data_IF_371667692890
#
_entry.id   IF_371667692890
#
_cell.length_a   1.000
_cell.length_b   1.000
_cell.length_c   1.000
_cell.angle_alpha   90.00
_cell.angle_beta   90.00
_cell.angle_gamma   90.00
#
_symmetry.space_group_name_H-M   'P 1'
#
loop_
_entity.id
_entity.type
_entity.pdbx_description
1 polymer ?
#
# COMPACT_ATOMS: atom_id res chain seq x y z
N UNK A 1 6.58 1.32 6.60
CA UNK A 1 6.60 -0.33 6.26
C UNK A 1 7.47 -0.96 7.76
N UNK A 2 8.03 -0.20 8.81
CA UNK A 2 8.45 -0.61 9.66
C UNK A 2 7.73 -1.37 10.86
N UNK A 3 6.16 -1.25 10.58
CA UNK A 3 5.52 -1.52 11.53
C UNK A 3 4.29 -2.60 11.34
N UNK A 4 4.20 -2.63 10.16
CA UNK A 4 3.61 -4.09 9.97
C UNK A 4 4.44 -5.50 10.73
N UNK A 5 6.09 -5.25 10.61
CA UNK A 5 6.69 -6.47 11.05
C UNK A 5 6.79 -6.68 12.60
N UNK A 6 6.19 -5.46 13.35
CA UNK A 6 6.52 -5.53 15.04
C UNK A 6 5.41 -6.69 15.30
N UNK A 7 4.26 -6.60 14.79
CA UNK A 7 3.25 -7.31 15.78
C UNK A 7 3.30 -8.89 15.10
N UNK A 8 3.48 -9.74 13.73
CA UNK A 8 3.61 -11.02 13.72
C UNK A 8 5.16 -11.48 14.46
N UNK A 9 6.04 -10.76 14.87
CA UNK A 9 7.21 -10.82 15.37
C UNK A 9 6.96 -10.78 16.95
N UNK A 10 6.35 -10.45 17.15
CA UNK A 10 6.33 -10.04 18.67
C UNK A 10 5.62 -11.71 19.43
N UNK A 11 5.03 -12.42 18.49
CA UNK A 11 4.11 -13.67 18.86
C UNK A 11 5.62 -14.87 19.31
N UNK A 12 6.51 -14.63 18.94
CA UNK A 12 7.91 -16.11 18.72
C UNK A 12 9.32 -15.27 19.21
N UNK A 13 9.19 -14.75 20.49
CA UNK A 13 11.21 -14.57 20.52
C UNK A 13 10.56 -14.35 22.34
N UNK A 14 10.54 -15.82 22.71
CA UNK A 14 11.39 -16.13 23.89
C UNK A 14 12.67 -16.67 23.80
N UNK A 15 13.49 -16.72 24.58
CA UNK A 15 14.86 -17.16 24.67
C UNK A 15 15.56 -16.75 23.32
N UNK A 16 17.44 -16.65 23.39
CA UNK A 16 18.21 -16.88 24.58
C UNK A 16 19.37 -15.91 24.47
N UNK A 17 19.91 -15.78 25.42
CA UNK A 17 21.21 -15.83 26.10
C UNK A 17 22.09 -14.22 25.62
N UNK A 18 22.77 -13.25 26.39
CA UNK A 18 23.72 -12.91 26.61
C UNK A 18 25.02 -13.49 26.08
N UNK A 19 26.45 -12.71 25.87
CA UNK A 19 27.73 -12.80 25.95
C UNK A 19 28.13 -12.00 25.21
N UNK A 20 29.17 -11.34 26.34
CA UNK A 20 29.83 -9.79 26.49
C UNK A 20 31.43 -10.13 25.79
N UNK A 21 31.90 -9.93 24.64
CA UNK A 21 33.38 -9.55 24.94
C UNK A 21 33.65 -8.14 24.53
N UNK A 22 34.53 -7.68 25.23
CA UNK A 22 35.16 -6.15 25.62
C UNK A 22 36.54 -6.42 23.61
N UNK A 23 36.79 -5.29 22.77
CA UNK A 23 37.98 -4.45 22.65
C UNK A 23 38.14 -3.72 21.87
N UNK A 24 38.75 -2.98 22.16
CA UNK A 24 39.65 -1.54 21.68
C UNK A 24 39.18 -0.66 20.22
N UNK A 25 38.93 0.55 20.13
CA UNK A 25 38.46 1.51 19.66
C UNK A 25 39.33 2.13 18.38
N UNK A 26 39.54 1.72 17.22
CA UNK A 26 39.89 2.88 16.06
C UNK A 26 38.40 3.72 15.43
N UNK A 27 38.76 5.14 15.52
CA UNK A 27 37.57 5.78 15.28
C UNK A 27 37.24 6.04 13.85
N UNK A 28 36.44 5.33 12.97
CA UNK A 28 36.13 5.65 11.75
C UNK A 28 34.62 6.15 11.86
N UNK A 29 34.53 7.40 11.67
CA UNK A 29 33.52 8.45 11.93
C UNK A 29 32.68 7.64 10.39
N UNK A 30 31.90 6.53 10.72
CA UNK A 30 30.46 6.48 9.57
C UNK A 30 29.34 7.18 9.33
N UNK A 31 29.38 8.37 8.83
CA UNK A 31 28.51 8.63 8.53
C UNK A 31 26.91 7.84 7.85
N UNK A 32 26.83 8.19 8.84
CA UNK A 32 25.23 7.04 8.54
C UNK A 32 24.24 7.57 7.70
N UNK A 33 24.13 7.66 6.45
CA UNK A 33 23.27 8.03 5.58
C UNK A 33 21.65 7.28 5.72
N UNK A 34 21.25 7.47 7.07
CA UNK A 34 19.67 6.90 7.30
C UNK A 34 19.26 7.60 6.03
N UNK A 35 18.78 6.66 4.96
CA UNK A 35 17.67 6.98 4.07
C UNK A 35 16.52 6.97 4.76
N UNK A 36 15.70 7.84 5.08
CA UNK A 36 14.50 7.75 6.07
C UNK A 36 13.30 6.94 4.85
N UNK A 37 13.34 5.94 5.01
CA UNK A 37 12.26 5.31 4.55
C UNK A 37 11.17 5.35 4.96
N UNK A 38 10.30 6.10 3.70
CA UNK A 38 8.41 6.57 4.13
C UNK A 38 7.92 5.60 4.83
N UNK A 39 7.70 6.05 6.33
CA UNK A 39 6.58 4.86 6.90
C UNK A 39 5.12 5.16 6.39
N UNK A 40 4.66 3.75 5.97
CA UNK A 40 3.27 3.47 5.91
C UNK A 40 2.58 4.64 6.75
N UNK A 41 1.12 4.81 6.13
CA UNK A 41 0.48 5.61 7.44
C UNK A 41 -0.70 5.04 7.30
N UNK A 42 -1.08 4.62 8.12
CA UNK A 42 -2.70 3.75 8.70
C UNK A 42 -3.49 5.01 8.55
N UNK A 43 -4.61 4.55 7.90
CA UNK A 43 -5.93 6.19 6.86
C UNK A 43 -7.12 5.22 7.94
N UNK A 44 -7.34 3.73 8.32
CA UNK A 44 -8.74 3.57 8.67
C UNK A 44 -8.84 2.04 8.38
N UNK A 45 -9.33 1.52 9.59
CA UNK A 45 -9.81 0.45 9.72
C UNK A 45 -11.55 0.30 8.99
N UNK A 46 -12.18 -0.52 8.35
CA UNK A 46 -13.59 -0.58 7.82
C UNK A 46 -14.29 -1.86 7.17
N UNK A 47 -14.90 -2.30 7.64
CA UNK A 47 -15.37 -3.83 7.18
C UNK A 47 -15.11 -5.25 7.40
N UNK A 48 -13.86 -5.11 8.26
CA UNK A 48 -12.78 -6.28 8.62
C UNK A 48 -11.47 -5.73 7.51
N UNK A 49 -11.09 -4.19 6.90
CA UNK A 49 -10.27 -4.11 6.15
C UNK A 49 -9.57 -3.10 7.02
N UNK A 50 -7.82 -3.24 6.70
CA UNK A 50 -7.23 -2.26 6.69
C UNK A 50 -6.74 -1.42 5.73
N UNK A 51 -6.84 0.08 5.29
CA UNK A 51 -6.63 1.14 4.74
C UNK A 51 -5.60 1.86 5.18
N UNK A 52 -4.60 1.81 4.69
CA UNK A 52 -3.36 2.95 4.21
C UNK A 52 -2.99 3.39 3.11
N UNK A 53 -1.92 4.41 3.52
CA UNK A 53 -1.04 5.21 2.55
C UNK A 53 0.14 4.97 2.60
N UNK A 54 0.61 4.87 0.82
CA UNK A 54 1.95 4.30 0.85
C UNK A 54 2.46 5.41 0.42
N UNK A 55 3.66 6.41 1.02
CA UNK A 55 3.98 7.80 0.46
C UNK A 55 4.78 7.26 -0.98
N UNK A 56 5.35 5.89 -0.89
CA UNK A 56 6.65 5.57 -2.20
C UNK A 56 6.11 5.55 -2.93
N UNK A 57 4.80 4.82 -3.38
CA UNK A 57 3.54 4.95 -4.69
C UNK A 57 2.78 6.01 -4.57
N UNK A 58 2.80 6.94 -3.27
CA UNK A 58 1.66 8.28 -3.86
C UNK A 58 0.00 7.57 -3.23
N UNK A 59 0.24 6.35 -3.01
CA UNK A 59 -1.02 5.19 -3.61
C UNK A 59 -1.73 5.25 -1.88
N UNK A 60 -3.45 4.46 -2.22
CA UNK A 60 -4.25 4.09 -0.69
C UNK A 60 -4.58 2.79 -1.15
N UNK A 61 -4.22 1.91 -0.78
CA UNK A 61 -4.34 0.58 -0.58
C UNK A 61 -5.48 0.11 0.72
N UNK A 62 -5.93 -1.09 0.10
CA UNK A 62 -7.39 -1.64 1.49
C UNK A 62 -6.03 -2.80 1.52
N UNK A 63 -5.94 -3.48 2.52
CA UNK A 63 -5.68 -4.72 3.06
C UNK A 63 -6.66 -5.96 3.94
N UNK A 64 -6.32 -7.42 3.31
CA UNK A 64 -6.81 -8.04 4.10
C UNK A 64 -6.09 -9.21 4.45
N UNK A 65 -5.79 -9.66 5.73
CA UNK A 65 -4.95 -11.16 5.86
C UNK A 65 -5.88 -12.20 5.63
N UNK A 66 -6.07 -13.43 4.90
CA UNK A 66 -6.74 -14.31 4.35
C UNK A 66 -6.41 -15.34 5.52
N UNK A 67 -7.06 -16.31 5.39
CA UNK A 67 -6.47 -17.91 5.60
C UNK A 67 -5.65 -18.28 5.41
N UNK A 68 -4.94 -19.33 6.06
CA UNK A 68 -3.22 -19.62 5.30
C UNK A 68 -2.62 -18.75 5.12
N UNK A 69 -2.58 -17.47 6.11
CA UNK A 69 -1.90 -15.83 5.54
C UNK A 69 -1.40 -15.40 4.45
N UNK A 70 -2.51 -15.56 3.52
CA UNK A 70 -2.36 -15.03 2.45
C UNK A 70 -2.74 -13.82 2.51
N UNK A 71 -1.61 -12.95 2.40
CA UNK A 71 -2.18 -11.42 2.47
C UNK A 71 -2.92 -10.71 1.12
N UNK A 72 -3.76 -9.87 1.08
CA UNK A 72 -4.29 -9.32 -0.30
C UNK A 72 -4.20 -7.60 -0.25
N UNK A 73 -3.82 -7.03 -1.34
CA UNK A 73 -4.00 -5.56 -0.96
C UNK A 73 -4.78 -5.22 -2.40
N UNK A 74 -4.98 -4.40 -2.35
CA UNK A 74 -6.06 -3.50 -3.60
C UNK A 74 -6.50 -2.09 -3.05
N UNK A 75 -6.08 -1.45 -3.97
CA UNK A 75 -6.38 0.06 -3.95
C UNK A 75 -5.08 0.47 -5.30
N UNK A 76 -4.42 2.06 -4.63
CA UNK A 76 -4.24 2.66 -5.93
C UNK A 76 -2.69 2.93 -6.14
N UNK A 77 -2.17 2.95 -6.90
CA UNK A 77 -0.66 3.36 -7.07
C UNK A 77 -0.74 4.47 -7.98
N UNK A 78 -0.07 5.64 -7.75
CA UNK A 78 0.07 6.75 -8.62
C UNK A 78 1.75 6.76 -8.92
N UNK A 79 2.93 6.01 -8.66
CA UNK A 79 4.30 6.14 -8.84
C UNK A 79 4.28 6.44 -10.33
N UNK A 80 5.05 7.60 -10.74
CA UNK A 80 5.18 8.21 -11.75
C UNK A 80 4.37 9.20 -12.17
N UNK A 81 3.07 9.79 -11.28
CA UNK A 81 1.93 10.58 -11.46
C UNK A 81 1.23 9.45 -12.56
N UNK A 82 1.45 8.06 -12.15
CA UNK A 82 0.68 7.33 -13.12
C UNK A 82 -0.53 6.67 -12.50
N UNK A 83 -1.65 6.79 -12.18
CA UNK A 83 -2.59 6.10 -11.81
C UNK A 83 -2.98 5.20 -11.94
N UNK A 84 -2.77 4.05 -11.20
CA UNK A 84 -3.06 2.11 -11.89
C UNK A 84 -3.66 1.81 -10.62
N UNK A 85 -4.64 1.03 -10.74
CA UNK A 85 -5.28 0.17 -9.93
C UNK A 85 -4.20 -0.97 -9.69
N UNK A 86 -4.01 -0.96 -8.42
CA UNK A 86 -2.44 -1.89 -7.60
C UNK A 86 -3.51 -3.10 -7.23
N UNK A 87 -3.58 -4.39 -7.77
CA UNK A 87 -3.71 -6.02 -6.61
C UNK A 87 -2.95 -6.56 -6.46
N UNK A 88 -2.32 -7.38 -5.64
CA UNK A 88 -1.64 -7.55 -5.06
C UNK A 88 -2.13 -8.85 -4.03
N UNK A 89 -1.60 -10.48 -4.60
CA UNK A 89 -1.16 -11.25 -3.34
C UNK A 89 0.01 -11.80 -2.79
N UNK A 90 0.08 -11.95 -1.73
CA UNK A 90 1.53 -12.51 -1.16
C UNK A 90 0.99 -14.11 -0.44
N UNK A 91 2.12 -14.78 -0.50
CA UNK A 91 1.68 -15.99 0.29
C UNK A 91 3.30 -16.24 0.30
N UNK A 92 3.70 -17.36 1.61
CA UNK A 92 4.92 -17.64 1.78
C UNK A 92 5.37 -19.03 1.18
N UNK A 93 4.09 -19.36 1.04
CA UNK A 93 3.88 -21.29 0.56
C UNK A 93 4.29 -20.94 -1.14
N UNK A 94 4.14 -19.77 -1.82
CA UNK A 94 4.28 -19.83 -3.44
C UNK A 94 5.54 -20.20 -3.18
N UNK A 95 7.07 -20.26 -3.23
CA UNK A 95 8.15 -20.15 -3.10
C UNK A 95 9.16 -20.36 -4.28
N UNK A 96 7.80 -21.08 -5.61
CA UNK A 96 7.94 -21.01 -6.69
C UNK A 96 8.04 -19.78 -7.60
N UNK A 97 7.45 -18.85 -7.56
CA UNK A 97 6.87 -17.40 -7.82
C UNK A 97 8.52 -16.72 -7.77
N UNK A 98 8.94 -16.54 -8.93
CA UNK A 98 9.41 -15.90 -9.16
C UNK A 98 9.53 -13.91 -9.75
N UNK A 99 10.54 -13.41 -9.20
CA UNK A 99 10.76 -12.12 -9.31
C UNK A 99 10.68 -12.11 -11.14
N UNK A 100 9.30 -11.02 -11.11
CA UNK A 100 9.37 -10.07 -12.60
C UNK A 100 8.88 -11.44 -14.35
N UNK A 101 8.30 -12.58 -13.61
CA UNK A 101 8.05 -13.23 -14.63
C UNK A 101 6.90 -12.90 -14.56
N UNK A 102 5.77 -13.45 -15.40
CA UNK A 102 4.46 -13.28 -15.77
C UNK A 102 3.61 -14.78 -15.71
N UNK A 103 2.54 -14.30 -15.13
CA UNK A 103 1.72 -15.90 -14.55
C UNK A 103 0.32 -15.62 -15.02
N UNK A 104 0.26 -16.32 -15.99
CA UNK A 104 -1.57 -16.18 -16.43
C UNK A 104 -1.91 -16.86 -15.11
N UNK A 105 -3.30 -16.13 -14.55
CA UNK A 105 -4.05 -16.61 -13.33
C UNK A 105 -5.51 -15.90 -13.27
N UNK A 106 -6.12 -16.84 -13.07
CA UNK A 106 -7.37 -16.99 -13.56
C UNK A 106 -8.38 -16.50 -11.94
N UNK A 107 -9.05 -15.54 -12.20
CA UNK A 107 -9.66 -14.99 -11.00
C UNK A 107 -11.59 -15.03 -11.40
N UNK A 108 -11.99 -15.17 -10.09
CA UNK A 108 -13.61 -15.64 -10.17
C UNK A 108 -14.30 -14.92 -9.19
N UNK A 109 -14.87 -13.67 -9.42
CA UNK A 109 -15.74 -13.08 -8.58
C UNK A 109 -17.19 -13.29 -8.40
N UNK A 110 -17.29 -14.43 -7.54
CA UNK A 110 -18.77 -15.11 -7.59
C UNK A 110 -18.98 -15.67 -8.42
N UNK A 111 -19.92 -15.42 -9.05
CA UNK A 111 -20.10 -16.29 -10.90
C UNK A 111 -20.27 -15.53 -11.48
N UNK A 112 -19.37 -14.08 -11.73
CA UNK A 112 -19.26 -13.75 -12.72
C UNK A 112 -18.21 -14.32 -13.95
N UNK A 113 -18.06 -13.70 -14.42
CA UNK A 113 -17.30 -14.18 -16.09
C UNK A 113 -15.78 -14.01 -15.43
N UNK A 114 -15.23 -15.15 -15.47
CA UNK A 114 -13.78 -15.62 -14.51
C UNK A 114 -12.81 -14.27 -15.42
N UNK A 115 -11.89 -13.61 -14.97
CA UNK A 115 -10.49 -12.75 -15.58
C UNK A 115 -10.02 -13.95 -15.69
N UNK A 116 -8.86 -13.38 -16.61
CA UNK A 116 -7.56 -14.19 -17.13
C UNK A 116 -6.44 -12.46 -17.00
N UNK A 117 -5.83 -12.91 -16.28
CA UNK A 117 -4.79 -11.76 -15.43
C UNK A 117 -3.20 -12.51 -15.34
N UNK A 118 -2.81 -11.43 -16.19
CA UNK A 118 -1.24 -11.56 -16.67
C UNK A 118 -0.50 -10.59 -15.53
N UNK A 119 -0.29 -11.86 -14.31
CA UNK A 119 0.42 -10.66 -13.19
C UNK A 119 1.98 -11.23 -13.22
N UNK A 120 2.61 -10.38 -12.71
CA UNK A 120 4.10 -9.96 -12.95
C UNK A 120 4.53 -11.31 -11.05
N UNK A 121 4.91 -12.01 -11.07
CA UNK A 121 5.81 -12.17 -9.86
C UNK A 121 6.46 -11.29 -9.22
N UNK A 122 6.70 -10.90 -7.90
CA UNK A 122 7.24 -10.58 -6.79
C UNK A 122 8.05 -10.82 -5.43
N UNK A 123 9.12 -10.24 -5.34
CA UNK A 123 9.39 -10.68 -4.06
C UNK A 123 9.24 -9.39 -2.92
N UNK A 124 8.16 -9.84 -2.06
CA UNK A 124 8.29 -8.61 -0.96
C UNK A 124 8.63 -8.99 0.38
N UNK A 125 9.92 -8.81 1.33
CA UNK A 125 9.89 -8.67 2.52
C UNK A 125 10.19 -10.03 2.65
N UNK A 126 10.44 -10.87 1.62
CA UNK A 126 10.46 -12.40 1.89
C UNK A 126 9.58 -13.39 1.22
N UNK A 127 8.36 -12.93 0.75
CA UNK A 127 6.85 -12.89 0.46
C UNK A 127 7.17 -13.36 -0.44
N UNK A 128 6.92 -14.52 -1.46
CA UNK A 128 6.56 -14.09 -2.99
C UNK A 128 5.03 -13.96 -2.95
N UNK A 129 4.87 -13.53 -4.07
CA UNK A 129 3.56 -12.77 -4.84
C UNK A 129 3.08 -12.74 -6.26
N UNK A 130 1.88 -12.59 -6.04
CA UNK A 130 1.72 -12.00 -7.74
C UNK A 130 0.87 -10.51 -7.37
N UNK A 131 1.67 -9.78 -8.49
CA UNK A 131 0.96 -8.49 -8.72
C UNK A 131 0.59 -8.11 -9.71
N UNK A 132 -0.81 -7.03 -10.31
CA UNK A 132 -0.98 -6.70 -11.57
C UNK A 132 -1.55 -4.93 -11.42
N UNK A 133 -1.05 -4.08 -12.29
CA UNK A 133 -1.52 -3.04 -12.32
C UNK A 133 -2.15 -2.69 -13.61
N UNK A 134 -3.20 -2.68 -13.25
CA UNK A 134 -4.40 -1.94 -14.41
C UNK A 134 -4.88 -0.39 -14.46
N UNK A 135 -4.64 0.50 -15.79
CA UNK A 135 -5.03 1.67 -15.65
C UNK A 135 -6.52 2.19 -14.63
N UNK A 136 -6.05 3.04 -14.54
CA UNK A 136 -7.30 3.35 -13.19
C UNK A 136 -8.68 4.10 -14.30
N UNK A 137 -8.15 4.35 -14.88
CA UNK A 137 -8.83 5.52 -16.59
C UNK A 137 -9.64 4.50 -16.67
N UNK A 138 -9.33 3.19 -16.88
CA UNK A 138 -9.82 2.38 -18.02
C UNK A 138 -11.55 1.75 -17.42
N UNK A 139 -11.97 1.05 -18.55
CA UNK A 139 -13.07 0.44 -18.32
C UNK A 139 -12.80 -0.91 -17.62
N UNK A 140 -11.80 -1.41 -17.63
CA UNK A 140 -11.66 -2.64 -17.40
C UNK A 140 -11.20 -2.86 -15.84
N UNK A 141 -10.30 -1.68 -15.55
CA UNK A 141 -10.54 -1.19 -13.43
C UNK A 141 -11.83 -1.20 -12.96
N UNK A 142 -12.01 -0.05 -13.71
CA UNK A 142 -13.59 0.36 -13.40
C UNK A 142 -14.63 -1.31 -13.03
N UNK A 143 -14.91 -1.86 -14.01
CA UNK A 143 -15.71 -3.08 -13.99
C UNK A 143 -15.04 -4.40 -13.10
N UNK A 144 -13.41 -4.37 -12.78
CA UNK A 144 -12.90 -5.10 -11.53
C UNK A 144 -13.32 -4.56 -10.28
N UNK A 145 -13.32 -3.16 -10.26
CA UNK A 145 -13.70 -2.56 -9.13
C UNK A 145 -15.04 -2.67 -8.64
N UNK A 146 -15.95 -2.73 -9.47
CA UNK A 146 -17.44 -3.06 -9.54
C UNK A 146 -17.86 -4.63 -8.98
N UNK A 147 -17.33 -5.54 -9.73
CA UNK A 147 -17.64 -7.06 -9.01
C UNK A 147 -16.59 -7.31 -8.12
N UNK A 148 -15.27 -6.48 -8.09
CA UNK A 148 -15.24 -6.88 -6.29
C UNK A 148 -15.47 -5.91 -4.89
N UNK A 149 -16.58 -4.72 -5.51
CA UNK A 149 -17.48 -4.70 -4.26
C UNK A 149 -18.62 -4.95 -4.43
N UNK A 150 -19.05 -5.44 -5.18
CA UNK A 150 -20.44 -6.30 -5.49
C UNK A 150 -20.36 -7.80 -4.87
N UNK A 151 -19.65 -8.16 -5.40
CA UNK A 151 -19.68 -10.06 -4.64
C UNK A 151 -19.00 -10.11 -3.26
N UNK A 152 -19.26 -11.52 -2.77
CA UNK A 152 -18.86 -11.78 -1.53
C UNK A 152 -17.95 -12.61 -1.04
N UNK A 153 -17.57 -13.02 -2.61
CA UNK A 153 -16.58 -14.23 -2.81
C UNK A 153 -15.40 -14.34 -4.07
N UNK A 154 -14.23 -14.41 -3.28
CA UNK A 154 -13.39 -14.43 -5.08
C UNK A 154 -12.80 -15.85 -4.90
N UNK A 155 -11.89 -16.56 -5.83
CA UNK A 155 -11.76 -17.61 -5.82
C UNK A 155 -10.46 -17.57 -6.74
N UNK A 156 -8.98 -17.62 -6.89
CA UNK A 156 -7.56 -17.66 -7.53
C UNK A 156 -7.08 -18.67 -7.59
N UNK A 157 -6.98 -18.63 -9.37
CA UNK A 157 -6.65 -20.23 -9.74
C UNK A 157 -5.04 -19.93 -10.40
N UNK A 158 -4.49 -21.13 -10.53
CA UNK A 158 -2.84 -21.10 -11.28
C UNK A 158 -2.95 -22.60 -12.04
N UNK A 159 -2.89 -22.67 -13.39
CA UNK A 159 -3.19 -23.85 -14.57
C UNK A 159 -3.75 -25.05 -13.71
N UNK A 160 -5.23 -24.66 -12.88
CA UNK A 160 -6.19 -25.55 -12.50
C UNK A 160 -5.85 -25.67 -11.27
N UNK A 161 -5.06 -25.07 -10.83
CA UNK A 161 -4.81 -25.82 -9.09
C UNK A 161 -5.43 -24.10 -8.37
N UNK A 162 -6.40 -24.67 -7.70
CA UNK A 162 -6.87 -23.29 -6.54
C UNK A 162 -5.70 -22.95 -5.58
N UNK A 163 -5.46 -21.66 -5.68
CA UNK A 163 -4.42 -20.77 -4.80
C UNK A 163 -5.02 -20.49 -3.70
N UNK A 164 -6.65 -19.71 -3.83
CA UNK A 164 -7.19 -20.54 -2.35
C UNK A 164 -8.74 -19.25 -2.96
N UNK A 165 -9.64 -19.49 -1.83
CA UNK A 165 -11.00 -18.70 -2.09
C UNK A 165 -11.50 -17.89 -0.66
N UNK A 166 -11.46 -17.02 -1.00
CA UNK A 166 -11.35 -15.73 -0.05
C UNK A 166 -12.85 -14.74 0.22
N UNK A 167 -13.40 -14.61 1.34
CA UNK A 167 -13.93 -13.90 1.81
C UNK A 167 -14.13 -12.08 1.18
N UNK A 168 -15.03 -11.76 0.23
CA UNK A 168 -15.14 -9.91 0.23
C UNK A 168 -16.30 -9.49 0.80
N UNK A 169 -16.24 -10.39 2.07
CA UNK A 169 -17.20 -8.98 3.10
C UNK A 169 -16.62 -7.86 3.72
N UNK A 170 -17.41 -6.93 3.00
CA UNK A 170 -16.70 -5.32 3.53
C UNK A 170 -15.96 -4.46 2.61
N UNK A 171 -15.98 -5.62 1.17
CA UNK A 171 -15.04 -4.94 0.16
C UNK A 171 -15.54 -3.93 -0.09
N UNK A 172 -16.55 -3.93 -0.59
CA UNK A 172 -17.48 -2.07 -0.89
C UNK A 172 -16.56 -1.01 0.14
N UNK A 173 -16.76 -1.02 1.08
CA UNK A 173 -16.74 -0.32 2.34
C UNK A 173 -15.37 0.12 2.04
N UNK A 174 -14.57 -0.91 2.58
CA UNK A 174 -12.70 -0.82 2.10
C UNK A 174 -12.47 0.18 0.97
N UNK A 175 -13.48 -0.27 -0.08
CA UNK A 175 -12.77 0.09 -1.08
C UNK A 175 -13.36 1.73 -1.42
N UNK A 176 -14.52 2.01 -1.13
CA UNK A 176 -15.16 3.56 -0.97
C UNK A 176 -14.13 4.26 -0.03
N UNK A 177 -13.27 3.52 1.16
CA UNK A 177 -12.66 4.08 2.00
C UNK A 177 -11.07 4.69 0.94
N UNK A 178 -10.76 3.85 0.11
CA UNK A 178 -9.64 4.15 -0.71
C UNK A 178 -9.84 5.17 -1.37
N UNK A 179 -10.88 5.34 -2.38
CA UNK A 179 -11.08 6.49 -3.26
C UNK A 179 -11.21 7.49 -2.12
N UNK A 180 -11.49 7.61 -0.89
CA UNK A 180 -11.59 8.78 0.44
C UNK A 180 -10.33 9.32 0.79
N UNK A 181 -9.52 7.73 1.14
CA UNK A 181 -7.90 8.32 0.92
C UNK A 181 -7.59 8.79 -0.33
N UNK A 182 -7.78 8.35 -1.05
CA UNK A 182 -6.73 8.55 -2.51
C UNK A 182 -7.02 10.19 -2.93
N UNK A 183 -8.12 10.56 -2.92
CA UNK A 183 -8.68 11.67 -3.14
C UNK A 183 -8.24 12.34 -2.11
N UNK A 184 -8.42 12.66 -0.71
CA UNK A 184 -7.69 13.30 0.28
C UNK A 184 -6.37 13.46 -0.23
N UNK A 185 -5.42 13.04 -0.77
CA UNK A 185 -3.95 12.85 -1.24
C UNK A 185 -3.83 13.87 -2.08
N UNK A 186 -4.91 13.96 -3.38
CA UNK A 186 -4.84 14.73 -4.40
C UNK A 186 -5.66 16.15 -4.10
N UNK A 187 -6.48 16.21 -3.27
CA UNK A 187 -6.82 17.31 -2.35
C UNK A 187 -5.92 18.39 -2.06
N UNK A 188 -4.59 17.79 -1.06
CA UNK A 188 -4.10 18.05 -0.51
C UNK A 188 -2.94 18.62 -1.61
N UNK A 189 -2.38 17.59 -2.74
CA UNK A 189 -1.28 18.32 -3.72
C UNK A 189 -1.87 19.42 -4.17
N UNK A 190 -3.16 19.38 -4.71
CA UNK A 190 -4.10 20.69 -5.33
C UNK A 190 -3.65 22.10 -4.55
N UNK A 191 -4.48 21.51 -2.98
CA UNK A 191 -4.07 22.87 -2.40
C UNK A 191 -2.77 22.84 -2.17
N UNK A 192 -1.48 22.87 -2.23
CA UNK A 192 0.15 22.92 -2.07
C UNK A 192 0.57 23.44 -3.22
N UNK A 193 -0.64 23.49 -4.58
CA UNK A 193 -0.05 24.21 -6.06
C UNK A 193 -1.40 25.54 -5.89
N UNK A 194 -1.52 25.77 -4.91
CA UNK A 194 -2.68 27.14 -4.90
C UNK A 194 -1.96 28.20 -3.93
N UNK A 195 -1.51 29.13 -4.31
CA UNK A 195 -0.76 30.00 -2.52
C UNK A 195 -1.54 29.66 -1.26
N UNK A 196 -0.01 29.94 -0.77
CA UNK A 196 -0.26 29.24 0.56
C UNK A 196 -1.21 30.83 1.29
N UNK A 197 -2.10 30.18 1.78
CA UNK A 197 -2.97 31.41 2.57
C UNK A 197 -2.29 32.19 3.51
N UNK A 198 -1.43 31.56 4.47
CA UNK A 198 -0.51 32.05 5.49
C UNK A 198 1.23 32.95 4.75
N UNK A 199 1.22 32.62 3.79
CA UNK A 199 2.10 32.83 3.23
C UNK A 199 2.08 34.68 3.18
N UNK A 200 2.62 35.43 4.28
CA UNK A 200 2.58 36.45 4.64
C UNK A 200 3.26 37.57 3.68
N UNK A 201 2.70 37.87 3.02
CA UNK A 201 3.20 39.25 1.55
C UNK A 201 4.22 39.75 2.62
N UNK A 202 5.57 39.38 3.03
CA UNK A 202 6.87 40.60 2.94
C UNK A 202 7.66 41.28 1.53
N UNK A 203 7.11 42.37 1.65
CA UNK A 203 7.69 43.28 1.37
C UNK A 203 7.39 44.63 0.64
N UNK A 204 7.12 45.75 1.15
CA UNK A 204 7.39 46.56 1.14
C UNK A 204 6.76 47.96 -0.11
N UNK A 205 5.77 48.83 0.25
CA UNK A 205 5.51 50.23 0.33
C UNK A 205 4.40 50.71 0.78
N UNK A 206 4.46 51.04 2.06
CA UNK A 206 3.74 52.25 2.64
C UNK A 206 4.08 52.42 3.67
N UNK A 207 4.50 53.55 4.29
CA UNK A 207 4.54 54.14 5.15
C UNK A 207 3.47 54.19 6.10
N UNK A 208 3.47 54.54 7.68
CA UNK A 208 3.05 54.63 8.78
C UNK A 208 1.16 54.01 9.08
N UNK A 209 0.58 53.66 9.84
CA UNK A 209 0.08 54.09 10.49
C UNK A 209 -0.52 53.09 12.07
N UNK A 210 0.92 53.22 12.98
CA UNK A 210 1.21 52.45 13.91
C UNK A 210 0.62 53.64 14.94
N UNK A 211 -0.51 53.12 15.75
CA UNK A 211 -1.23 54.34 16.31
C UNK A 211 -0.32 53.91 18.32
N UNK A 212 1.19 52.90 18.48
CA UNK A 212 1.66 53.12 19.49
C UNK A 212 3.35 53.00 19.53
N UNK A 213 3.67 53.43 18.67
CA UNK A 213 5.27 53.98 18.03
C UNK A 213 5.12 55.65 18.51
N UNK A 214 6.53 55.42 20.06
CA UNK A 214 7.09 56.50 20.46
C UNK A 214 8.15 56.93 19.81
#
# INVERSE_FOLDING_TARGET
MATFYQEVQMARRTQISNVLLSTLAAGFLALNVNGAVAQTIDWKTVGGWDISFYPNSEGCQAFALFEEDTAFFIGFDNTDNVLALDVTLLDQRWGSIQDGKQYSVTLNFGNETPWTLEMDGIQTDGYPGLNIMIDASSDEADLFIDEFQRETRMVWNFQGSELGRYTLRGSRRAFDEVITCQRSYFDALGASQGSDPFATSGNSKNKSKDPFAD
#
